data_IF_637407223771
#
_entry.id   IF_637407223771
#
_cell.length_a   1.000
_cell.length_b   1.000
_cell.length_c   1.000
_cell.angle_alpha   90.00
_cell.angle_beta   90.00
_cell.angle_gamma   90.00
#
_symmetry.space_group_name_H-M   'P 1'
#
loop_
_entity.id
_entity.type
_entity.pdbx_description
1 polymer ?
#
# COMPACT_ATOMS: atom_id res chain seq x y z
N UNK A 1 6.03 -9.97 4.22
CA UNK A 1 4.87 -10.21 3.64
C UNK A 1 4.74 -9.07 2.59
N UNK A 2 3.25 -9.36 1.77
CA UNK A 2 3.26 -8.24 1.14
C UNK A 2 2.88 -6.71 1.39
N UNK A 3 2.21 -6.53 2.17
CA UNK A 3 1.85 -5.57 3.19
C UNK A 3 3.04 -5.09 4.09
N UNK A 4 3.90 -5.64 4.06
CA UNK A 4 5.18 -5.11 5.17
C UNK A 4 6.00 -3.93 3.99
N UNK A 5 5.93 -4.72 2.75
CA UNK A 5 6.55 -3.87 1.51
C UNK A 5 5.73 -2.84 1.31
N UNK A 6 4.46 -2.68 1.33
CA UNK A 6 3.74 -1.61 0.70
C UNK A 6 3.38 -0.35 2.09
N UNK A 7 3.52 -0.88 3.16
CA UNK A 7 4.00 -0.15 4.60
C UNK A 7 4.94 0.81 4.56
N UNK A 8 6.13 -0.02 4.07
CA UNK A 8 7.31 1.10 3.97
C UNK A 8 7.38 1.54 2.43
N UNK A 9 7.10 1.33 1.62
CA UNK A 9 6.60 2.57 0.48
C UNK A 9 5.87 3.60 0.77
N UNK A 10 4.80 3.41 1.30
CA UNK A 10 3.79 4.41 2.17
C UNK A 10 4.74 5.32 3.56
N UNK A 11 5.40 4.60 4.12
CA UNK A 11 6.05 5.63 5.37
C UNK A 11 7.46 6.51 4.43
N UNK A 12 8.12 5.69 3.43
CA UNK A 12 9.41 6.46 2.69
C UNK A 12 8.56 7.68 1.82
N UNK A 13 7.46 7.35 1.48
CA UNK A 13 6.86 8.41 0.54
C UNK A 13 6.17 9.54 1.17
N UNK A 14 5.43 9.70 2.69
CA UNK A 14 5.04 10.53 3.55
C UNK A 14 3.73 10.67 2.94
N UNK A 15 2.97 10.15 2.09
CA UNK A 15 2.10 10.95 1.23
C UNK A 15 0.97 9.70 0.44
N UNK A 16 -0.49 9.97 0.17
CA UNK A 16 -1.35 9.03 -0.07
C UNK A 16 -0.77 8.80 -1.64
N UNK A 17 -0.75 7.75 -1.39
CA UNK A 17 -0.42 7.17 -3.13
C UNK A 17 -1.60 6.38 -4.18
N UNK A 18 -1.73 6.05 -5.29
CA UNK A 18 -2.48 5.33 -5.68
C UNK A 18 -2.60 3.84 -6.02
N UNK A 19 -3.32 3.12 -5.92
CA UNK A 19 -3.18 1.97 -6.38
C UNK A 19 -2.18 1.29 -7.43
N UNK A 20 -2.37 2.16 -8.32
CA UNK A 20 -1.38 1.24 -9.59
C UNK A 20 0.08 1.95 -9.37
N UNK A 21 0.25 3.29 -8.71
CA UNK A 21 1.62 3.48 -7.85
C UNK A 21 2.23 2.83 -7.04
N UNK A 22 1.78 2.47 -6.04
CA UNK A 22 2.28 1.30 -4.77
C UNK A 22 2.30 -0.37 -5.51
N UNK A 23 0.92 -0.31 -6.62
CA UNK A 23 1.61 -1.51 -7.37
C UNK A 23 2.54 -1.89 -7.92
N UNK A 24 2.73 -0.52 -8.87
CA UNK A 24 4.72 -0.76 -9.44
C UNK A 24 5.51 -0.60 -8.96
N UNK A 25 5.44 0.29 -7.84
CA UNK A 25 6.64 -0.21 -6.36
C UNK A 25 6.72 -1.31 -6.06
N UNK A 26 5.78 -2.35 -5.38
CA UNK A 26 5.54 -3.36 -4.77
C UNK A 26 6.38 -4.07 -5.59
N UNK A 27 5.97 -4.37 -7.00
CA UNK A 27 6.80 -5.08 -8.25
C UNK A 27 8.19 -4.83 -8.30
N UNK A 28 8.49 -3.56 -8.28
CA UNK A 28 9.80 -3.18 -8.35
C UNK A 28 10.55 -3.81 -7.12
N UNK A 29 9.82 -3.88 -6.26
CA UNK A 29 11.25 -4.61 -4.93
C UNK A 29 10.86 -5.75 -4.60
N UNK A 30 10.09 -6.71 -5.38
CA UNK A 30 9.68 -8.03 -5.08
C UNK A 30 8.60 -8.26 -6.09
N UNK A 31 9.49 -9.84 -6.94
CA UNK A 31 8.00 -10.19 -7.77
C UNK A 31 7.44 -11.20 -7.07
N UNK A 32 6.26 -10.11 -7.19
CA UNK A 32 4.74 -10.94 -6.53
C UNK A 32 3.76 -10.76 -7.64
N UNK A 33 2.62 -11.53 -7.80
CA UNK A 33 1.29 -11.40 -8.21
C UNK A 33 0.51 -9.92 -7.83
N UNK A 34 -0.25 -8.96 -9.16
CA UNK A 34 -0.94 -8.11 -8.67
C UNK A 34 -2.01 -8.39 -8.08
N UNK A 35 -2.89 -9.72 -7.85
CA UNK A 35 -3.66 -10.49 -7.26
C UNK A 35 -3.45 -10.09 -5.39
N UNK A 36 -1.78 -10.71 -5.09
CA UNK A 36 -1.68 -10.41 -3.48
C UNK A 36 -1.50 -9.03 -3.23
N UNK A 37 -1.29 -8.30 -4.11
CA UNK A 37 -0.64 -6.69 -3.60
C UNK A 37 -2.33 -6.31 -3.24
N UNK A 38 -3.68 -6.23 -4.58
CA UNK A 38 -4.99 -6.13 -4.24
C UNK A 38 -5.19 -6.39 -3.02
N UNK A 39 -4.89 -7.67 -2.40
CA UNK A 39 -5.50 -8.51 -1.60
C UNK A 39 -4.66 -8.10 -0.58
N UNK A 40 -3.82 -7.70 0.18
CA UNK A 40 -3.08 -6.87 0.68
C UNK A 40 -3.39 -5.48 1.15
N UNK A 41 -4.09 -4.64 0.17
CA UNK A 41 -4.81 -3.19 0.08
C UNK A 41 -6.03 -3.60 0.75
N UNK A 42 -6.70 -4.36 0.60
CA UNK A 42 -8.08 -4.75 1.12
C UNK A 42 -7.96 -4.90 2.79
N UNK A 43 -6.94 -5.19 3.40
CA UNK A 43 -6.83 -4.94 5.00
C UNK A 43 -6.92 -3.61 5.32
N UNK A 44 -7.94 -3.19 5.52
CA UNK A 44 -7.99 -2.05 6.54
C UNK A 44 -8.07 -1.92 7.78
N UNK A 45 -7.27 -2.48 8.39
CA UNK A 45 -6.43 -2.38 9.44
C UNK A 45 -4.85 -1.57 9.40
N UNK A 46 -4.49 -2.40 8.19
CA UNK A 46 -2.94 -1.65 7.73
C UNK A 46 -2.96 -0.40 6.60
N UNK A 47 -4.01 -0.11 5.72
CA UNK A 47 -4.32 0.35 4.63
C UNK A 47 -5.59 1.03 4.52
N UNK A 48 -5.85 2.51 4.56
CA UNK A 48 -7.15 3.39 4.52
C UNK A 48 -7.18 4.06 3.27
N UNK A 49 -8.22 3.37 2.38
CA UNK A 49 -8.81 3.82 1.21
C UNK A 49 -9.12 5.45 1.05
N UNK A 50 -8.69 6.07 0.25
CA UNK A 50 -9.54 7.44 0.39
C UNK A 50 -10.32 7.34 -0.72
N UNK A 51 -11.08 8.22 -0.91
CA UNK A 51 -12.10 8.59 -1.92
C UNK A 51 -11.98 8.81 -3.42
N UNK A 52 -10.76 9.38 -3.78
CA UNK A 52 -10.08 9.49 -5.23
C UNK A 52 -9.40 8.05 -5.25
N UNK A 53 -9.42 6.88 -4.73
CA UNK A 53 -8.70 5.79 -4.90
C UNK A 53 -7.63 5.61 -4.08
N UNK A 54 -6.78 6.83 -3.54
CA UNK A 54 -5.23 6.79 -2.96
C UNK A 54 -5.76 5.98 -1.61
N UNK A 55 -4.04 5.45 -1.37
CA UNK A 55 -4.27 4.63 0.10
C UNK A 55 -2.97 4.98 0.66
N UNK A 56 -3.56 5.21 1.83
CA UNK A 56 -2.47 5.93 3.10
C UNK A 56 -2.52 4.66 4.33
N UNK A 57 -1.77 4.68 4.96
CA UNK A 57 -1.65 4.29 6.55
C UNK A 57 -2.13 4.31 7.00
N UNK A 58 -3.43 3.62 7.81
CA UNK A 58 -3.73 3.69 9.06
C UNK A 58 -3.10 3.58 10.00
N UNK A 59 -2.90 4.70 10.61
CA UNK A 59 -1.63 5.05 11.28
C UNK A 59 -2.07 4.86 12.72
N UNK A 60 -1.29 4.16 14.26
CA UNK A 60 -1.39 4.79 15.20
C UNK A 60 -1.08 6.31 15.66
N UNK A 61 -2.20 6.44 15.80
CA UNK A 61 -1.89 7.69 16.14
C UNK A 61 -1.39 8.18 17.68
N UNK A 62 -0.06 8.19 17.17
CA UNK A 62 0.32 9.21 18.69
C UNK A 62 1.80 9.88 18.28
#
# INVERSE_FOLDING_TARGET
MVADVLVSILKENNRPMFRDDLVKEVLKRRVVKKNTIHLALTDKNKFKKSENGEYTLCEPST
#
